data_IF_895413364379
#
_entry.id   IF_895413364379
#
_cell.length_a   1.000
_cell.length_b   1.000
_cell.length_c   1.000
_cell.angle_alpha   90.00
_cell.angle_beta   90.00
_cell.angle_gamma   90.00
#
_symmetry.space_group_name_H-M   'P 1'
#
loop_
_entity.id
_entity.type
_entity.pdbx_description
1 polymer ?
#
# COMPACT_ATOMS: atom_id res chain seq x y z
N UNK A 1 -6.92 38.73 -26.49
CA UNK A 1 -7.33 37.63 -26.03
C UNK A 1 -8.06 36.62 -25.84
N UNK A 2 -8.24 35.68 -27.05
CA UNK A 2 -9.67 34.67 -26.42
C UNK A 2 -9.42 34.47 -25.03
N UNK A 3 -10.11 34.33 -24.21
CA UNK A 3 -10.53 33.43 -23.44
C UNK A 3 -10.52 31.98 -22.98
N UNK A 4 -9.10 31.75 -22.62
CA UNK A 4 -8.89 30.19 -22.55
C UNK A 4 -9.80 29.81 -21.26
N UNK A 5 -10.74 28.58 -21.89
CA UNK A 5 -11.69 27.49 -20.96
C UNK A 5 -10.98 26.85 -20.12
N UNK A 6 -11.15 28.01 -18.63
CA UNK A 6 -10.55 27.42 -18.04
C UNK A 6 -11.18 26.04 -17.12
N UNK A 7 -12.30 25.50 -17.28
CA UNK A 7 -13.23 24.75 -17.25
C UNK A 7 -13.26 23.61 -18.12
N UNK A 8 -12.93 23.09 -17.88
CA UNK A 8 -12.60 21.39 -18.95
C UNK A 8 -14.28 20.51 -18.46
N UNK A 9 -14.55 20.10 -18.96
CA UNK A 9 -15.55 18.86 -18.27
C UNK A 9 -15.32 18.43 -17.72
N UNK A 10 -15.82 18.27 -16.26
CA UNK A 10 -15.89 17.50 -15.45
C UNK A 10 -15.95 15.82 -15.87
N UNK A 11 -14.11 15.12 -16.03
CA UNK A 11 -14.09 13.73 -16.25
C UNK A 11 -13.90 13.88 -14.66
N UNK A 12 -15.05 12.33 -14.91
CA UNK A 12 -15.07 11.79 -13.33
C UNK A 12 -14.05 11.14 -12.79
N UNK A 13 -13.75 12.01 -11.70
CA UNK A 13 -12.32 11.82 -10.79
C UNK A 13 -12.30 10.22 -10.57
N UNK A 14 -11.05 9.73 -10.66
CA UNK A 14 -11.02 8.37 -10.76
C UNK A 14 -11.29 7.60 -9.40
N UNK A 15 -11.57 8.81 -7.98
CA UNK A 15 -12.13 8.11 -6.79
C UNK A 15 -13.85 7.86 -6.64
N UNK A 16 -14.09 8.57 -7.57
CA UNK A 16 -15.89 8.98 -7.61
C UNK A 16 -15.87 7.14 -8.18
N UNK A 17 -15.38 6.76 -9.39
CA UNK A 17 -15.54 5.77 -10.38
C UNK A 17 -15.46 4.41 -9.09
N UNK A 18 -14.63 4.09 -8.34
CA UNK A 18 -13.72 3.31 -7.57
C UNK A 18 -14.80 3.69 -5.95
N UNK A 19 -15.16 4.54 -5.69
CA UNK A 19 -16.21 4.18 -4.60
C UNK A 19 -17.67 3.81 -5.31
N UNK A 20 -18.02 4.19 -6.42
CA UNK A 20 -19.34 3.52 -6.29
C UNK A 20 -18.48 1.77 -6.89
N UNK A 21 -17.85 1.13 -7.42
CA UNK A 21 -17.59 0.19 -7.46
C UNK A 21 -17.55 -0.97 -6.44
N UNK A 22 -16.63 -0.55 -5.02
CA UNK A 22 -16.55 -1.21 -3.92
C UNK A 22 -18.18 -0.72 -3.18
N UNK A 23 -18.89 -0.12 -3.17
CA UNK A 23 -20.52 0.34 -2.75
C UNK A 23 -21.42 -1.02 -3.30
N UNK A 24 -20.80 -1.05 -4.47
CA UNK A 24 -22.04 -2.22 -5.79
C UNK A 24 -21.57 -3.59 -4.75
N UNK A 25 -20.39 -3.51 -4.91
CA UNK A 25 -20.02 -4.83 -4.46
C UNK A 25 -20.01 -5.48 -2.91
N UNK A 26 -19.80 -4.41 -2.15
CA UNK A 26 -20.23 -4.53 -0.93
C UNK A 26 -21.97 -4.69 -0.62
N UNK A 27 -22.81 -4.35 -1.68
CA UNK A 27 -24.32 -4.29 -1.19
C UNK A 27 -24.59 -5.73 -2.23
N UNK A 28 -23.59 -6.16 -3.14
CA UNK A 28 -23.97 -7.56 -3.78
C UNK A 28 -23.39 -9.02 -2.90
N UNK A 29 -22.23 -8.88 -1.89
CA UNK A 29 -22.01 -9.86 -1.01
C UNK A 29 -22.85 -9.87 0.30
N UNK A 30 -22.77 -10.97 0.91
CA UNK A 30 -23.22 -11.07 2.21
C UNK A 30 -21.88 -10.22 2.73
N UNK A 31 -22.41 -9.66 3.78
CA UNK A 31 -21.44 -8.35 4.51
C UNK A 31 -20.24 -8.78 5.08
N UNK A 32 -19.77 -9.92 5.37
CA UNK A 32 -18.86 -10.29 5.32
C UNK A 32 -17.06 -10.95 4.83
N UNK A 33 -17.61 -10.94 3.72
CA UNK A 33 -16.78 -11.68 2.24
C UNK A 33 -16.13 -10.99 1.24
N UNK A 34 -15.26 -9.91 0.99
CA UNK A 34 -15.12 -10.20 -0.01
C UNK A 34 -14.33 -11.47 -0.92
N UNK A 35 -15.13 -11.53 -2.00
CA UNK A 35 -14.90 -13.18 -3.00
C UNK A 35 -13.71 -12.63 -3.54
N UNK A 36 -13.09 -13.74 -3.64
CA UNK A 36 -11.51 -13.50 -4.66
C UNK A 36 -10.47 -13.03 -3.08
N UNK A 37 -10.92 -12.80 -1.61
CA UNK A 37 -9.46 -12.60 -0.50
C UNK A 37 -8.64 -13.56 -0.54
N UNK A 38 -8.43 -14.49 -0.45
CA UNK A 38 -7.65 -15.89 -0.82
C UNK A 38 -6.05 -15.24 -2.13
N UNK A 39 -7.20 -15.16 -3.17
CA UNK A 39 -6.41 -15.11 -3.95
C UNK A 39 -5.37 -13.49 -4.28
N UNK A 40 -6.38 -12.66 -3.64
CA UNK A 40 -5.91 -10.92 -3.89
C UNK A 40 -4.20 -11.09 -2.56
N UNK A 41 -4.40 -12.36 -1.47
CA UNK A 41 -3.32 -12.28 -0.23
C UNK A 41 -2.16 -12.92 -0.68
N UNK A 42 -2.65 -14.11 -1.75
CA UNK A 42 -1.28 -14.63 -2.46
C UNK A 42 -0.58 -13.57 -3.59
N UNK A 43 -1.42 -13.00 -4.50
CA UNK A 43 -0.70 -12.06 -5.32
C UNK A 43 0.04 -11.23 -4.68
N UNK A 44 -0.41 -10.50 -3.76
CA UNK A 44 0.42 -9.49 -2.52
C UNK A 44 1.31 -9.79 -2.14
N UNK A 45 1.23 -11.33 -1.19
CA UNK A 45 2.32 -12.12 -0.99
C UNK A 45 3.48 -12.14 -1.92
N UNK A 46 3.09 -13.00 -2.95
CA UNK A 46 4.49 -13.21 -3.97
C UNK A 46 4.67 -12.35 -4.69
N UNK A 47 4.12 -11.19 -4.92
CA UNK A 47 4.63 -10.15 -5.94
C UNK A 47 5.29 -9.23 -5.04
N UNK A 48 4.90 -9.04 -4.07
CA UNK A 48 5.82 -8.30 -2.86
C UNK A 48 7.38 -8.88 -2.52
N UNK A 49 7.16 -10.27 -2.99
CA UNK A 49 8.59 -10.73 -2.53
C UNK A 49 9.05 -10.55 -3.70
N UNK A 50 8.79 -10.94 -4.80
CA UNK A 50 9.57 -10.97 -6.42
C UNK A 50 10.18 -9.15 -6.48
N UNK A 51 8.94 -8.49 -5.98
CA UNK A 51 9.75 -6.71 -5.91
C UNK A 51 11.01 -6.66 -5.30
N UNK A 52 10.96 -7.52 -4.06
CA UNK A 52 12.62 -7.36 -3.06
C UNK A 52 13.46 -8.59 -4.00
N UNK A 53 12.78 -8.86 -4.64
CA UNK A 53 14.37 -9.81 -4.84
C UNK A 53 14.32 -10.99 -4.51
N UNK A 54 13.19 -11.55 -4.05
CA UNK A 54 13.09 -12.92 -3.37
C UNK A 54 12.31 -13.87 -4.50
N UNK A 55 13.40 -14.82 -4.94
CA UNK A 55 12.65 -15.92 -6.37
C UNK A 55 11.56 -16.52 -5.77
N UNK A 56 10.22 -16.28 -5.88
CA UNK A 56 9.03 -17.49 -5.68
C UNK A 56 8.21 -17.74 -6.58
N UNK A 57 7.85 -19.10 -7.15
CA UNK A 57 7.58 -19.45 -7.92
C UNK A 57 5.66 -19.23 -7.62
N UNK A 58 4.72 -19.41 -8.68
CA UNK A 58 3.59 -19.15 -8.27
C UNK A 58 2.54 -20.19 -7.86
N UNK A 59 3.57 -21.44 -8.69
CA UNK A 59 2.81 -22.85 -8.55
C UNK A 59 2.99 -23.47 -7.30
N UNK A 60 2.72 -24.00 -6.60
CA UNK A 60 2.89 -24.19 -4.58
C UNK A 60 3.38 -23.15 -3.94
N UNK A 61 2.84 -21.65 -4.10
CA UNK A 61 3.71 -20.71 -3.40
C UNK A 61 3.00 -21.19 -1.72
N UNK A 62 2.12 -21.11 -1.44
CA UNK A 62 1.19 -21.38 -0.48
C UNK A 62 1.55 -22.29 0.77
N UNK A 63 3.03 -23.70 -0.09
CA UNK A 63 3.83 -24.41 0.96
C UNK A 63 5.18 -23.35 1.47
N UNK A 64 5.62 -22.41 0.65
CA UNK A 64 6.74 -21.49 0.98
C UNK A 64 6.30 -20.76 2.37
N UNK A 65 7.42 -21.45 3.42
CA UNK A 65 7.36 -20.51 4.51
C UNK A 65 7.52 -18.77 4.53
N UNK A 66 7.92 -18.54 3.37
CA UNK A 66 8.12 -17.12 3.63
C UNK A 66 6.86 -16.32 2.74
N UNK A 67 6.19 -17.09 2.07
CA UNK A 67 5.04 -17.09 1.60
C UNK A 67 3.75 -16.73 2.62
N UNK A 68 3.81 -18.13 3.56
CA UNK A 68 3.18 -17.84 4.92
C UNK A 68 3.18 -17.03 5.57
N UNK A 69 4.65 -16.28 5.90
CA UNK A 69 5.21 -15.26 7.08
C UNK A 69 4.72 -13.94 6.21
N UNK A 70 4.45 -13.59 4.85
CA UNK A 70 3.51 -12.67 4.29
C UNK A 70 1.98 -12.45 4.40
N UNK A 71 1.47 -13.54 4.19
CA UNK A 71 -0.05 -13.95 4.89
C UNK A 71 -0.06 -13.73 5.74
N UNK A 72 0.47 -13.83 6.89
CA UNK A 72 0.59 -13.71 8.31
C UNK A 72 0.42 -12.23 8.85
N UNK A 73 1.45 -11.76 7.98
CA UNK A 73 1.65 -10.00 8.10
C UNK A 73 0.36 -8.96 7.63
N UNK A 74 0.05 -9.85 6.16
CA UNK A 74 -1.30 -9.17 5.65
C UNK A 74 -2.40 -9.57 6.58
N UNK A 75 -3.11 -11.30 7.27
CA UNK A 75 -3.53 -11.24 8.17
C UNK A 75 -3.62 -10.19 9.20
N UNK A 76 -2.41 -9.74 9.90
CA UNK A 76 -2.08 -8.95 10.71
C UNK A 76 -2.81 -7.42 10.38
N UNK A 77 -2.32 -7.31 9.22
CA UNK A 77 -2.58 -5.20 8.97
C UNK A 77 -4.21 -5.81 8.89
N UNK A 78 -4.90 -6.05 7.95
CA UNK A 78 -6.10 -6.60 7.65
C UNK A 78 -7.02 -6.40 8.91
N UNK A 79 -7.06 -6.96 10.13
CA UNK A 79 -7.48 -7.16 11.78
C UNK A 79 -6.78 -5.99 12.13
N UNK A 80 -5.89 -5.11 11.84
CA UNK A 80 -5.55 -3.57 12.68
C UNK A 80 -6.64 -2.72 11.81
N UNK A 81 -6.88 -2.80 10.26
CA UNK A 81 -7.64 -1.73 9.82
C UNK A 81 -9.32 -1.83 9.67
N UNK A 82 -9.68 -2.90 10.32
CA UNK A 82 -11.06 -2.89 10.90
C UNK A 82 -11.42 -2.35 12.37
N UNK A 83 -9.94 -1.94 13.13
CA UNK A 83 -10.18 -1.43 14.17
C UNK A 83 -9.55 0.16 14.22
N UNK A 84 -8.75 0.56 13.18
CA UNK A 84 -8.36 1.76 13.19
C UNK A 84 -8.10 2.56 12.06
N UNK A 85 -8.17 3.78 11.91
CA UNK A 85 -8.10 4.58 10.32
C UNK A 85 -6.42 4.66 10.13
N UNK A 86 -5.51 4.27 10.91
CA UNK A 86 -3.85 4.68 10.72
C UNK A 86 -3.38 3.49 11.15
N UNK A 87 -2.02 3.03 10.40
CA UNK A 87 -1.03 2.05 11.47
C UNK A 87 -0.38 2.73 12.67
N UNK A 88 -0.45 1.99 13.23
CA UNK A 88 0.68 2.70 14.63
C UNK A 88 2.49 2.00 14.51
N UNK A 89 2.79 2.28 15.56
CA UNK A 89 4.12 1.69 15.61
C UNK A 89 4.51 0.19 15.94
N UNK A 90 4.06 0.13 16.45
CA UNK A 90 3.76 -1.36 17.00
C UNK A 90 3.29 -2.31 15.91
N UNK A 91 2.20 -1.81 15.11
CA UNK A 91 1.64 -2.80 13.82
C UNK A 91 2.92 -2.71 12.82
N UNK A 92 3.40 -1.54 12.57
CA UNK A 92 4.78 -1.60 11.74
C UNK A 92 5.57 -2.48 12.04
N UNK A 93 6.35 -2.50 13.86
CA UNK A 93 6.95 -3.29 14.02
C UNK A 93 6.68 -4.67 13.96
N UNK A 94 5.85 -4.93 14.24
CA UNK A 94 5.07 -6.76 13.65
C UNK A 94 5.08 -6.84 12.75
N UNK A 95 4.42 -6.68 11.26
CA UNK A 95 4.29 -6.56 9.99
C UNK A 95 5.99 -6.64 9.74
N UNK A 96 6.77 -6.00 10.04
CA UNK A 96 8.23 -5.77 9.76
C UNK A 96 8.88 -6.86 10.42
N UNK A 97 8.68 -7.55 11.43
CA UNK A 97 9.24 -8.81 11.73
C UNK A 97 8.67 -10.08 11.27
N UNK A 98 7.36 -9.70 11.05
CA UNK A 98 6.87 -10.92 10.45
C UNK A 98 7.10 -11.42 8.73
N UNK A 99 7.23 -9.57 8.20
CA UNK A 99 7.65 -9.63 6.37
C UNK A 99 8.88 -10.01 6.17
N UNK A 100 9.95 -10.47 7.22
CA UNK A 100 11.06 -10.06 7.06
C UNK A 100 11.75 -10.87 8.28
N UNK A 101 12.64 -12.37 7.83
CA UNK A 101 12.50 -13.51 8.47
C UNK A 101 13.88 -13.00 9.02
N UNK A 102 14.40 -13.20 10.61
CA UNK A 102 15.46 -12.79 11.53
C UNK A 102 15.46 -11.32 11.72
N UNK A 103 14.35 -10.49 11.34
CA UNK A 103 14.14 -8.88 11.87
C UNK A 103 13.82 -9.15 13.57
N UNK A 104 14.28 -8.14 13.89
CA UNK A 104 13.94 -7.97 15.53
C UNK A 104 12.83 -6.90 15.82
N UNK A 105 12.38 -6.34 14.35
CA UNK A 105 11.12 -5.19 14.76
C UNK A 105 11.94 -3.82 15.19
N UNK A 106 13.06 -4.01 15.70
CA UNK A 106 13.75 -2.47 15.90
C UNK A 106 14.54 -1.46 14.94
N UNK A 107 14.25 -0.18 15.14
CA UNK A 107 15.00 0.70 14.22
C UNK A 107 16.09 0.76 14.55
N UNK A 108 16.56 0.88 12.83
CA UNK A 108 17.70 0.81 12.52
C UNK A 108 18.75 1.61 14.03
N UNK A 109 19.98 1.85 14.41
CA UNK A 109 20.93 2.58 14.94
C UNK A 109 21.96 2.92 14.03
N UNK A 110 21.96 3.07 12.81
CA UNK A 110 23.61 3.24 11.75
C UNK A 110 22.18 4.15 10.76
N UNK A 111 23.23 5.17 10.57
CA UNK A 111 22.55 5.80 9.25
C UNK A 111 22.54 4.48 7.91
N UNK A 112 21.30 4.75 7.03
CA UNK A 112 21.19 4.06 6.03
C UNK A 112 21.30 4.61 4.52
N UNK A 113 21.89 4.07 3.42
CA UNK A 113 22.15 4.70 2.26
C UNK A 113 20.84 5.11 1.43
N UNK A 114 20.82 5.80 1.05
CA UNK A 114 19.76 6.33 0.00
C UNK A 114 19.31 5.38 -0.77
N UNK A 115 18.10 4.24 -0.93
CA UNK A 115 17.75 3.66 -2.19
C UNK A 115 17.15 3.92 -3.10
N UNK A 116 16.37 5.18 -2.83
CA UNK A 116 15.98 6.26 -4.17
C UNK A 116 16.43 7.30 -4.61
N UNK A 117 16.50 8.05 -6.10
CA UNK A 117 17.14 9.49 -6.51
C UNK A 117 16.45 10.40 -4.98
N UNK A 118 17.09 11.24 -4.56
CA UNK A 118 16.74 12.38 -4.19
C UNK A 118 16.27 11.84 -2.36
N UNK A 119 16.15 10.76 -2.52
CA UNK A 119 15.79 10.05 -0.67
C UNK A 119 17.05 10.93 0.17
N UNK A 120 16.58 11.17 1.50
CA UNK A 120 17.36 11.37 2.55
C UNK A 120 17.11 10.55 3.98
N UNK A 121 17.45 9.54 4.07
CA UNK A 121 17.35 8.59 4.84
C UNK A 121 17.30 9.11 6.55
N UNK A 122 16.33 9.13 6.87
CA UNK A 122 16.32 9.70 8.46
C UNK A 122 17.30 9.13 9.74
N UNK A 123 18.05 10.43 10.04
CA UNK A 123 19.26 9.67 11.31
C UNK A 123 18.27 8.92 12.05
N UNK A 124 18.83 7.83 12.52
CA UNK A 124 18.58 6.96 13.78
C UNK A 124 17.74 7.60 14.57
N UNK A 125 17.85 8.83 15.67
CA UNK A 125 17.52 9.58 16.63
C UNK A 125 16.11 10.39 15.93
N UNK A 126 15.94 10.78 14.58
CA UNK A 126 14.83 10.88 14.47
C UNK A 126 13.71 10.04 13.51
N UNK A 127 14.36 8.09 13.36
CA UNK A 127 13.02 8.11 13.01
C UNK A 127 11.69 7.83 13.36
N UNK A 128 11.75 7.43 14.80
CA UNK A 128 10.43 7.79 15.98
C UNK A 128 9.71 8.71 15.62
N UNK A 129 10.07 10.00 15.70
CA UNK A 129 9.52 11.32 15.75
C UNK A 129 8.88 11.37 14.21
N UNK A 130 9.89 11.18 13.04
CA UNK A 130 9.89 11.64 11.77
C UNK A 130 8.27 10.41 11.78
N UNK A 131 8.38 9.27 11.86
CA UNK A 131 7.07 7.99 11.58
C UNK A 131 6.01 8.67 12.40
N UNK A 132 6.12 9.07 14.02
CA UNK A 132 5.19 9.25 14.41
C UNK A 132 4.31 11.01 13.87
N UNK A 133 4.95 11.75 13.60
CA UNK A 133 4.38 13.09 12.35
C UNK A 133 4.11 12.54 10.94
N UNK A 134 4.64 11.40 10.40
CA UNK A 134 4.00 10.51 9.69
C UNK A 134 2.43 10.35 9.49
N UNK A 135 2.30 9.55 11.24
CA UNK A 135 1.12 9.03 10.97
C UNK A 135 0.30 9.74 11.64
N UNK A 136 0.63 11.20 12.77
CA UNK A 136 -0.32 11.59 12.81
C UNK A 136 -1.11 12.91 11.53
N UNK A 137 -0.38 13.10 10.45
CA UNK A 137 -0.51 13.82 9.51
C UNK A 137 -1.98 12.81 8.81
N UNK A 138 -1.27 11.49 8.62
CA UNK A 138 -2.33 10.87 8.17
C UNK A 138 -3.71 10.16 8.76
N UNK A 139 -3.46 10.62 10.05
CA UNK A 139 -4.52 10.79 10.75
C UNK A 139 -5.41 11.91 10.75
N UNK A 140 -4.88 13.42 10.47
CA UNK A 140 -5.78 14.51 10.58
C UNK A 140 -7.00 14.44 9.72
N UNK A 141 -8.22 15.64 10.54
CA UNK A 141 -9.70 15.41 9.11
C UNK A 141 -9.05 15.48 7.51
N UNK A 142 -7.88 16.44 7.44
CA UNK A 142 -7.80 16.70 5.76
C UNK A 142 -7.27 15.60 5.21
N UNK A 143 -6.45 14.98 5.76
CA UNK A 143 -6.06 13.38 5.41
C UNK A 143 -7.15 12.09 5.44
N UNK A 144 -7.83 11.85 5.96
CA UNK A 144 -9.59 11.21 5.93
C UNK A 144 -10.33 11.48 5.17
N UNK A 145 -9.94 12.53 4.94
CA UNK A 145 -11.27 13.09 3.50
C UNK A 145 -10.88 12.54 2.18
N UNK A 146 -9.49 12.37 2.00
CA UNK A 146 -8.55 12.14 1.42
C UNK A 146 -8.78 10.31 0.47
N UNK A 147 -8.72 10.18 -0.50
CA UNK A 147 -8.80 8.84 -1.26
C UNK A 147 -7.96 8.08 -1.03
N UNK A 148 -8.23 6.36 -0.96
CA UNK A 148 -6.87 6.09 -0.28
C UNK A 148 -6.01 5.79 -0.97
N UNK A 149 -5.67 5.72 -2.59
CA UNK A 149 -4.72 6.26 -3.23
C UNK A 149 -3.97 7.12 -2.88
N UNK A 150 -4.36 8.24 -2.44
CA UNK A 150 -3.41 9.58 -1.99
C UNK A 150 -2.72 9.33 -1.07
N UNK A 151 -3.56 8.32 0.55
CA UNK A 151 -3.12 8.15 1.32
C UNK A 151 -2.10 6.96 1.35
N UNK A 152 -2.56 6.39 0.15
CA UNK A 152 -1.04 5.49 -0.13
C UNK A 152 0.30 5.90 -0.65
N UNK A 153 0.27 6.68 -1.47
CA UNK A 153 1.02 7.77 -2.08
C UNK A 153 2.05 8.19 -0.81
N UNK A 154 1.33 9.04 -0.68
CA UNK A 154 1.88 9.71 1.26
C UNK A 154 2.78 8.73 1.78
N UNK A 155 2.22 7.71 2.01
CA UNK A 155 2.64 6.80 3.36
C UNK A 155 3.65 6.14 2.65
N UNK A 156 3.50 5.40 1.47
CA UNK A 156 4.94 4.21 0.67
C UNK A 156 5.76 5.51 0.48
N UNK A 157 5.78 6.69 -0.41
CA UNK A 157 6.50 7.42 -0.21
C UNK A 157 7.35 8.21 0.64
N UNK A 158 6.95 8.53 1.87
CA UNK A 158 7.20 9.47 2.97
C UNK A 158 8.03 7.68 4.07
N UNK A 159 7.59 6.60 3.89
CA UNK A 159 7.95 5.75 4.81
C UNK A 159 9.17 4.88 4.24
N UNK A 160 8.77 4.44 2.88
CA UNK A 160 10.77 4.11 1.99
C UNK A 160 11.49 5.76 2.36
N UNK A 161 11.11 6.71 2.27
CA UNK A 161 12.42 7.87 2.37
C UNK A 161 12.85 7.98 4.07
N UNK A 162 11.85 7.13 4.97
CA UNK A 162 12.43 7.53 6.01
C UNK A 162 13.17 6.13 6.26
N UNK A 163 13.41 4.94 6.00
CA UNK A 163 13.86 4.28 5.99
C UNK A 163 14.21 3.70 7.26
N UNK A 164 13.24 2.95 8.10
CA UNK A 164 13.45 2.88 9.68
C UNK A 164 13.94 1.79 10.04
N UNK A 165 14.11 0.88 9.05
CA UNK A 165 15.08 -0.66 9.34
C UNK A 165 16.25 -0.40 8.92
N UNK A 166 16.89 -1.60 9.15
CA UNK A 166 18.08 -1.83 8.28
C UNK A 166 17.92 -2.64 6.80
N UNK A 167 17.24 -3.06 7.19
CA UNK A 167 16.69 -3.84 5.25
C UNK A 167 14.85 -4.14 5.75
N UNK A 168 14.53 -4.24 4.60
CA UNK A 168 13.06 -4.60 4.55
C UNK A 168 11.99 -3.38 4.65
N UNK A 169 12.78 -2.47 4.37
CA UNK A 169 11.46 -1.01 4.73
C UNK A 169 10.35 -0.96 2.77
N UNK A 170 11.23 -1.30 1.80
CA UNK A 170 10.07 -1.22 0.95
C UNK A 170 9.12 -2.84 0.53
N UNK A 171 9.49 -4.02 1.59
CA UNK A 171 8.37 -4.99 2.04
C UNK A 171 7.66 -4.44 2.57
N UNK A 172 7.88 -3.85 3.77
CA UNK A 172 7.18 -3.72 5.29
C UNK A 172 6.23 -2.43 4.60
N UNK A 173 6.64 -1.41 3.64
CA UNK A 173 5.92 0.06 3.23
C UNK A 173 4.78 -1.04 2.36
N UNK A 174 5.38 -1.53 1.54
CA UNK A 174 4.32 -2.22 0.38
C UNK A 174 3.37 -2.77 0.84
N UNK A 175 3.39 -4.19 1.64
CA UNK A 175 2.38 -4.34 2.43
C UNK A 175 1.06 -3.63 3.38
N UNK A 176 1.95 -3.02 3.92
CA UNK A 176 1.01 -2.04 4.79
C UNK A 176 0.16 -0.85 3.50
N UNK A 177 0.70 -1.22 2.36
CA UNK A 177 -0.27 -0.04 1.96
C UNK A 177 -2.59 -0.94 1.70
N UNK A 178 -1.90 -2.17 1.98
CA UNK A 178 -3.41 -2.72 2.36
C UNK A 178 -3.98 -2.49 3.86
N UNK A 179 -2.99 -1.97 4.17
CA UNK A 179 -4.16 -0.91 5.60
C UNK A 179 -5.09 0.13 5.39
N UNK A 180 -4.74 0.77 4.22
CA UNK A 180 -5.96 1.67 3.64
C UNK A 180 -6.51 1.37 2.55
N UNK A 181 -6.44 0.64 2.07
CA UNK A 181 -7.63 0.24 1.35
C UNK A 181 -8.46 -0.34 2.28
N UNK A 182 -7.99 -1.80 2.73
CA UNK A 182 -8.70 -2.49 3.87
C UNK A 182 -9.65 -1.57 4.96
N UNK A 183 -9.34 -0.03 5.89
CA UNK A 183 -9.43 0.61 6.10
C UNK A 183 -10.43 1.58 6.01
N UNK A 184 -10.94 1.19 3.94
CA UNK A 184 -11.85 2.01 3.50
C UNK A 184 -12.68 0.97 3.00
N UNK A 185 -12.78 -0.72 3.53
CA UNK A 185 -13.47 -0.99 2.28
C UNK A 185 -13.37 -1.83 1.16
N UNK A 186 -11.88 -1.13 1.01
CA UNK A 186 -11.48 -2.20 -0.41
C UNK A 186 -10.30 -3.65 0.05
N UNK A 187 -10.59 -4.20 -1.04
CA UNK A 187 -9.63 -5.27 -1.34
C UNK A 187 -8.15 -4.95 -0.95
N UNK A 188 -7.14 -5.84 -0.47
CA UNK A 188 -5.50 -5.86 -0.88
C UNK A 188 -5.34 -5.73 -1.84
N UNK A 189 -4.38 -4.39 -1.73
CA UNK A 189 -3.83 -4.20 -3.39
C UNK A 189 -2.17 -4.58 -3.44
N UNK A 190 -1.97 -5.45 -4.75
CA UNK A 190 -0.86 -5.77 -4.80
C UNK A 190 -0.23 -4.65 -6.31
N UNK A 191 1.01 -4.38 -6.27
CA UNK A 191 1.88 -3.96 -7.29
C UNK A 191 3.13 -5.26 -7.76
N UNK A 192 2.99 -5.26 -8.96
CA UNK A 192 3.80 -6.43 -9.77
C UNK A 192 4.84 -5.80 -10.33
N UNK A 193 5.65 -7.19 -10.39
CA UNK A 193 7.04 -7.40 -10.63
C UNK A 193 7.14 -6.55 -12.18
N UNK A 194 6.54 -6.33 -12.88
CA UNK A 194 6.58 -6.19 -14.14
C UNK A 194 6.00 -4.46 -14.37
N UNK A 195 5.97 -4.18 -13.49
CA UNK A 195 5.04 -3.01 -12.85
C UNK A 195 6.85 -1.64 -12.51
N UNK A 196 7.72 -2.69 -11.54
CA UNK A 196 8.73 -2.18 -10.91
C UNK A 196 9.39 -0.91 -11.28
N UNK A 197 9.57 -1.32 -12.65
CA UNK A 197 10.88 0.29 -12.98
C UNK A 197 10.09 1.37 -13.38
N UNK A 198 8.69 1.74 -13.55
CA UNK A 198 7.51 2.39 -13.84
C UNK A 198 7.56 2.71 -11.91
N UNK A 199 6.97 2.00 -11.31
CA UNK A 199 7.20 1.85 -9.74
C UNK A 199 8.34 2.80 -8.81
N UNK A 200 9.51 2.30 -9.38
CA UNK A 200 10.44 3.11 -8.91
C UNK A 200 10.42 4.45 -9.53
N UNK A 201 10.42 5.10 -10.53
CA UNK A 201 10.43 6.51 -10.97
C UNK A 201 9.04 7.23 -10.68
N UNK A 202 8.00 6.78 -10.33
CA UNK A 202 6.87 7.37 -9.29
C UNK A 202 7.40 7.69 -8.62
N UNK A 203 7.93 6.74 -7.58
CA UNK A 203 8.65 6.82 -6.06
C UNK A 203 9.35 8.12 -5.95
N UNK A 204 10.28 8.10 -6.71
CA UNK A 204 11.45 8.95 -7.33
C UNK A 204 10.91 10.42 -6.88
N UNK A 205 9.71 10.15 -7.97
CA UNK A 205 9.10 11.85 -8.36
C UNK A 205 8.08 12.45 -6.76
N UNK A 206 7.42 11.10 -5.88
CA UNK A 206 6.39 11.37 -4.47
C UNK A 206 7.37 11.73 -3.54
N UNK A 207 9.05 11.30 -3.25
CA UNK A 207 9.92 11.80 -2.51
C UNK A 207 9.86 13.34 -2.69
N UNK A 208 10.09 14.08 -3.87
CA UNK A 208 10.16 15.58 -4.23
C UNK A 208 8.68 15.94 -4.46
N UNK A 209 7.62 15.27 -3.88
CA UNK A 209 6.44 15.78 -3.51
C UNK A 209 5.32 16.05 -5.06
N UNK A 210 6.05 15.15 -6.07
CA UNK A 210 4.89 14.77 -7.33
C UNK A 210 4.50 13.99 -6.96
N UNK A 211 3.50 13.69 -6.75
CA UNK A 211 2.40 12.62 -5.76
C UNK A 211 1.95 12.00 -7.21
N UNK A 212 1.69 12.42 -8.05
CA UNK A 212 0.37 12.42 -8.83
C UNK A 212 0.51 10.91 -10.04
N UNK A 213 1.88 10.43 -10.42
CA UNK A 213 2.09 9.73 -10.85
C UNK A 213 2.00 8.11 -10.16
N UNK A 214 2.38 8.58 -8.40
CA UNK A 214 2.05 7.40 -7.74
C UNK A 214 0.39 6.69 -7.27
N UNK A 215 0.00 7.95 -6.92
CA UNK A 215 -1.53 8.01 -6.93
C UNK A 215 -2.26 7.40 -7.96
N UNK A 216 -1.94 7.68 -9.25
CA UNK A 216 -2.39 6.94 -10.54
C UNK A 216 -2.18 5.68 -10.68
N UNK A 217 -0.88 5.11 -9.93
CA UNK A 217 -0.46 4.04 -10.49
C UNK A 217 -1.38 2.73 -8.93
N UNK A 218 -1.27 3.47 -7.95
CA UNK A 218 -2.55 2.79 -6.53
C UNK A 218 -4.24 3.07 -7.25
N UNK A 219 -4.69 3.74 -7.93
CA UNK A 219 -5.33 3.74 -8.13
C UNK A 219 -5.82 2.76 -9.34
N UNK A 220 -5.06 2.25 -10.29
CA UNK A 220 -4.97 1.33 -10.89
C UNK A 220 -4.90 -0.01 -10.41
N UNK A 221 -4.21 -0.48 -9.62
CA UNK A 221 -4.33 -1.42 -8.61
C UNK A 221 -5.36 -1.90 -7.98
N UNK A 222 -5.75 -0.58 -6.92
CA UNK A 222 -7.11 -0.77 -6.52
C UNK A 222 -8.20 -1.26 -7.49
N UNK A 223 -8.14 -0.67 -8.83
CA UNK A 223 -9.14 -0.76 -9.69
C UNK A 223 -9.13 -2.57 -10.16
N UNK A 224 -8.16 -3.18 -10.42
CA UNK A 224 -8.01 -4.06 -10.51
C UNK A 224 -7.91 -5.14 -9.08
N UNK A 225 -7.80 -4.89 -8.32
CA UNK A 225 -8.16 -5.78 -7.09
C UNK A 225 -9.64 -5.98 -6.81
N UNK A 226 -10.40 -4.82 -7.41
CA UNK A 226 -11.65 -4.45 -7.12
C UNK A 226 -12.70 -5.46 -8.54
N UNK A 227 -12.18 -5.26 -9.64
CA UNK A 227 -12.38 -6.25 -10.86
C UNK A 227 -12.19 -7.64 -10.68
N UNK A 228 -11.32 -8.16 -9.63
CA UNK A 228 -11.23 -9.84 -9.36
C UNK A 228 -12.06 -10.08 -8.73
N UNK A 229 -12.13 -9.17 -7.42
CA UNK A 229 -13.97 -9.26 -6.32
C UNK A 229 -14.93 -9.43 -6.96
N UNK A 230 -15.14 -8.50 -8.14
CA UNK A 230 -16.42 -7.95 -8.75
C UNK A 230 -16.73 -9.22 -9.54
N UNK A 231 -15.56 -9.83 -10.15
CA UNK A 231 -15.92 -11.24 -11.09
C UNK A 231 -15.81 -12.34 -10.11
N UNK A 232 -15.08 -12.50 -9.16
CA UNK A 232 -15.67 -14.02 -8.31
C UNK A 232 -17.06 -13.12 -7.36
N UNK A 233 -17.10 -12.44 -7.10
CA UNK A 233 -18.97 -12.22 -6.89
C UNK A 233 -19.79 -12.42 -7.87
N UNK A 234 -19.45 -12.81 -9.24
CA UNK A 234 -20.55 -12.23 -10.29
C UNK A 234 -21.31 -10.84 -10.83
N UNK A 235 -20.91 -10.01 -10.31
CA UNK A 235 -21.15 -8.71 -10.14
C UNK A 235 -20.89 -7.80 -11.48
N UNK A 236 -19.97 -8.25 -12.67
CA UNK A 236 -19.60 -8.22 -13.80
C UNK A 236 -20.49 -7.24 -14.57
N UNK A 237 -20.29 -5.98 -15.02
CA UNK A 237 -21.22 -5.56 -15.77
C UNK A 237 -21.14 -6.28 -17.39
#
# INVERSE_FOLDING_TARGET
MPDLPIYTPKREAPGYALERRVNRLTAASDADALPALPALRLELAVETLRLTGVAVERDGAEENDTVRAQLEAIAVIEKSAEERDVPDVELIRRVHQLANPGADGRFRGSDAKPQFRNARPSTPRFIGAKLDNLLEWLSADSAKGMFPAQRMALWFARFVEIAPFERGNFRTGHLLLSFFTCSAGYPPVSLRLDESEPLREDLERAIVFDTAPLVSRFSDAMSRALGVSEEAAGVLE
#
